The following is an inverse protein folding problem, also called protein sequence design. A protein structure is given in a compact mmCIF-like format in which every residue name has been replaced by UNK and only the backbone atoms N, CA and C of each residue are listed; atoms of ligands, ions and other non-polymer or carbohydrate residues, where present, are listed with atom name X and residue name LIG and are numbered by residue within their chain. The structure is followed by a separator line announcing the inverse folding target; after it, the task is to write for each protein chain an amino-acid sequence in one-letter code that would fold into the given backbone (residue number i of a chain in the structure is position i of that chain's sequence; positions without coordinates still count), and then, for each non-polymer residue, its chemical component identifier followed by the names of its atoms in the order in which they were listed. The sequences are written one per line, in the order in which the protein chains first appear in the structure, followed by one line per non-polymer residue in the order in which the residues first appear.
data_IF_189744648946
#
_entry.id   IF_189744648946
#
_cell.length_a   1.000
_cell.length_b   1.000
_cell.length_c   1.000
_cell.angle_alpha   90.00
_cell.angle_beta   90.00
_cell.angle_gamma   90.00
#
_symmetry.space_group_name_H-M   'P 1'
#
loop_
_entity.id
_entity.type
_entity.pdbx_description
1 polymer ?
#
# COMPACT_ATOMS: atom_id res chain seq x y z
N UNK A 1 -26.92 29.17 -35.05
CA UNK A 1 -28.06 28.78 -33.86
C UNK A 1 -27.01 28.30 -33.02
N UNK A 2 -26.73 28.14 -32.11
CA UNK A 2 -25.89 28.11 -31.39
C UNK A 2 -26.11 26.39 -30.41
N UNK A 3 -25.52 25.40 -30.97
CA UNK A 3 -25.50 24.23 -30.80
C UNK A 3 -25.10 24.32 -29.28
N UNK A 4 -25.79 24.15 -27.99
CA UNK A 4 -24.97 24.16 -26.76
C UNK A 4 -24.91 22.42 -26.82
N UNK A 5 -23.08 22.11 -27.62
CA UNK A 5 -23.00 20.86 -27.66
C UNK A 5 -22.90 20.18 -26.08
N UNK A 6 -23.87 19.39 -25.12
CA UNK A 6 -23.73 18.61 -24.43
C UNK A 6 -22.35 17.88 -23.90
N UNK A 7 -21.43 18.27 -23.77
CA UNK A 7 -20.06 17.79 -22.88
C UNK A 7 -21.54 17.06 -21.68
N UNK A 8 -21.48 15.57 -22.24
CA UNK A 8 -21.85 14.55 -21.41
C UNK A 8 -20.80 13.97 -20.52
N UNK A 9 -20.29 14.95 -19.40
CA UNK A 9 -19.63 14.63 -18.52
C UNK A 9 -19.74 13.12 -18.11
N UNK A 10 -19.21 11.84 -18.33
CA UNK A 10 -19.65 10.64 -18.00
C UNK A 10 -18.70 10.67 -16.71
N UNK A 11 -20.19 10.32 -15.55
CA UNK A 11 -19.78 10.88 -14.27
C UNK A 11 -18.18 10.03 -13.67
N UNK A 12 -17.66 10.68 -13.19
CA UNK A 12 -16.72 10.76 -12.63
C UNK A 12 -16.94 9.88 -11.39
N UNK A 13 -16.69 8.31 -11.89
CA UNK A 13 -16.53 7.21 -10.76
C UNK A 13 -15.91 7.65 -9.52
N UNK A 14 -16.03 8.46 -8.69
CA UNK A 14 -15.84 8.67 -7.48
C UNK A 14 -15.50 7.20 -6.67
N UNK A 15 -14.94 6.37 -6.91
CA UNK A 15 -14.27 5.45 -6.16
C UNK A 15 -13.92 5.86 -5.22
N UNK A 16 -14.25 6.37 -3.98
CA UNK A 16 -13.65 6.29 -2.81
C UNK A 16 -13.49 5.17 -2.07
N UNK A 17 -12.36 4.50 -2.73
CA UNK A 17 -11.57 3.85 -1.77
C UNK A 17 -11.20 4.34 -0.61
N UNK A 18 -12.51 3.61 0.47
CA UNK A 18 -12.30 4.20 1.94
C UNK A 18 -10.57 3.92 2.46
N UNK A 19 -9.84 4.41 2.44
CA UNK A 19 -8.59 4.28 2.83
C UNK A 19 -9.13 4.99 4.37
N UNK A 20 -9.06 4.01 5.05
CA UNK A 20 -8.85 3.68 6.10
C UNK A 20 -7.83 4.22 7.44
N UNK A 21 -8.32 5.57 7.54
CA UNK A 21 -7.58 6.35 8.25
C UNK A 21 -7.55 6.27 9.50
N UNK A 22 -7.12 5.11 10.12
CA UNK A 22 -6.73 3.55 11.14
C UNK A 22 -5.90 3.18 11.77
N UNK A 23 -4.72 3.51 11.99
CA UNK A 23 -4.13 2.66 13.07
C UNK A 23 -3.61 1.31 12.60
N UNK A 24 -2.18 0.88 12.12
CA UNK A 24 -2.01 -0.53 12.28
C UNK A 24 -2.27 -1.48 11.13
N UNK A 25 -3.61 -1.13 10.71
CA UNK A 25 -3.98 -2.35 9.74
C UNK A 25 -3.70 -3.14 8.48
N UNK A 26 -3.30 -4.28 9.10
CA UNK A 26 -2.65 -5.58 7.91
C UNK A 26 -3.19 -4.93 6.92
N UNK A 27 -2.38 -5.46 5.86
CA UNK A 27 -2.69 -5.55 4.69
C UNK A 27 -2.59 -6.21 3.68
N UNK A 28 -3.62 -6.82 3.46
CA UNK A 28 -3.72 -8.77 2.44
C UNK A 28 -3.95 -8.48 1.13
N UNK A 29 -3.03 -9.83 0.73
CA UNK A 29 -3.15 -9.82 -0.81
C UNK A 29 -4.20 -9.48 -1.96
N UNK A 30 -5.69 -8.99 -0.80
CA UNK A 30 -7.01 -9.06 -1.61
C UNK A 30 -7.02 -7.10 -2.29
N UNK A 31 -6.59 -6.79 -1.01
CA UNK A 31 -5.93 -4.96 -1.39
C UNK A 31 -5.28 -5.13 -1.99
N UNK A 32 -4.57 -5.46 -2.11
CA UNK A 32 -3.14 -5.34 -3.56
C UNK A 32 -3.73 -5.90 -4.86
N UNK A 33 -4.76 -6.64 -5.09
CA UNK A 33 -5.39 -7.27 -6.34
C UNK A 33 -6.22 -5.80 -6.42
N UNK A 34 -6.94 -5.35 -5.64
CA UNK A 34 -7.99 -4.47 -5.53
C UNK A 34 -7.28 -3.13 -6.43
N UNK A 35 -6.37 -2.78 -5.42
CA UNK A 35 -5.82 -1.71 -6.00
C UNK A 35 -4.86 -1.80 -7.35
N UNK A 36 -4.69 -2.81 -7.75
CA UNK A 36 -4.25 -2.96 -9.30
C UNK A 36 -5.00 -3.25 -10.50
N UNK A 37 -6.27 -3.82 -10.00
CA UNK A 37 -7.63 -3.93 -10.98
C UNK A 37 -7.71 -2.07 -11.38
N UNK A 38 -7.72 -1.25 -10.05
CA UNK A 38 -8.26 -0.02 -9.97
C UNK A 38 -7.40 0.46 -10.95
N UNK A 39 -5.83 0.53 -10.99
CA UNK A 39 -4.82 0.81 -11.91
C UNK A 39 -4.97 0.29 -13.20
N UNK A 40 -5.77 -0.65 -13.68
CA UNK A 40 -6.07 -1.26 -14.96
C UNK A 40 -7.18 -0.46 -15.63
N UNK A 41 -8.47 -0.53 -14.85
CA UNK A 41 -9.82 0.87 -14.91
C UNK A 41 -9.28 2.16 -14.84
N UNK A 42 -8.21 2.70 -14.39
CA UNK A 42 -7.78 3.99 -15.05
C UNK A 42 -7.19 4.44 -16.05
N UNK A 43 -5.75 3.02 -16.26
CA UNK A 43 -5.86 3.02 -17.88
C UNK A 43 -6.48 3.36 -18.76
N UNK A 44 -7.43 2.69 -18.43
CA UNK A 44 -8.74 2.15 -19.58
C UNK A 44 -9.24 3.44 -19.72
N UNK A 45 -10.01 3.80 -18.67
CA UNK A 45 -10.25 5.55 -18.61
C UNK A 45 -9.55 6.32 -19.49
N UNK A 46 -8.48 6.26 -18.96
CA UNK A 46 -7.70 7.66 -19.37
C UNK A 46 -7.23 7.07 -21.42
N UNK A 47 -7.22 5.87 -21.23
CA UNK A 47 -7.02 5.53 -22.66
C UNK A 47 -7.97 5.85 -23.87
N UNK A 48 -10.23 5.90 -23.07
CA UNK A 48 -11.30 5.84 -23.66
C UNK A 48 -11.10 7.97 -23.54
N UNK A 49 -10.65 8.45 -22.47
CA UNK A 49 -10.48 10.08 -22.51
C UNK A 49 -9.72 10.69 -23.95
N UNK A 50 -8.73 9.62 -24.48
CA UNK A 50 -7.61 9.84 -25.02
C UNK A 50 -8.49 10.05 -26.66
N UNK A 51 -9.41 8.73 -26.77
CA UNK A 51 -9.85 8.36 -28.13
C UNK A 51 -10.75 9.54 -28.68
N UNK A 52 -11.75 9.59 -27.41
CA UNK A 52 -12.69 10.85 -27.30
C UNK A 52 -12.22 12.39 -27.62
N UNK A 53 -11.40 12.56 -26.85
CA UNK A 53 -10.59 14.03 -27.19
C UNK A 53 -10.45 13.90 -28.82
N UNK A 54 -10.01 12.81 -29.33
CA UNK A 54 -9.54 12.92 -30.40
C UNK A 54 -10.49 12.98 -31.63
N UNK A 55 -11.47 12.26 -31.39
CA UNK A 55 -12.61 11.90 -32.08
C UNK A 55 -13.44 13.31 -32.09
N UNK A 56 -13.39 14.38 -30.77
CA UNK A 56 -14.07 15.65 -31.13
C UNK A 56 -13.10 16.57 -31.97
N UNK A 57 -11.38 16.87 -31.58
CA UNK A 57 -10.71 17.72 -32.52
C UNK A 57 -10.79 17.37 -34.04
N UNK A 58 -11.37 15.69 -34.26
CA UNK A 58 -11.26 15.52 -35.65
C UNK A 58 -12.98 16.52 -36.04
N UNK A 59 -13.93 16.11 -35.87
CA UNK A 59 -14.91 16.46 -35.56
C UNK A 59 -15.03 18.35 -36.08
N UNK A 60 -14.28 18.68 -34.70
CA UNK A 60 -14.51 20.45 -34.84
C UNK A 60 -13.66 21.05 -36.03
N UNK A 61 -12.45 19.96 -36.52
CA UNK A 61 -11.14 20.15 -37.45
C UNK A 61 -11.93 20.09 -38.93
N UNK A 62 -12.82 19.03 -39.06
CA UNK A 62 -13.99 18.72 -40.42
C UNK A 62 -15.11 20.00 -40.55
N UNK A 63 -15.78 20.17 -39.04
CA UNK A 63 -16.18 21.44 -39.32
C UNK A 63 -16.25 22.31 -39.99
N UNK A 64 -15.09 23.14 -39.25
CA UNK A 64 -14.23 23.97 -40.01
C UNK A 64 -13.74 24.32 -40.99
N UNK A 65 -13.03 22.74 -41.50
CA UNK A 65 -12.65 22.53 -43.02
C UNK A 65 -13.79 22.50 -43.90
N UNK A 66 -15.31 21.84 -43.91
CA UNK A 66 -16.48 22.24 -44.21
C UNK A 66 -16.90 23.55 -44.44
N UNK A 67 -16.70 24.48 -43.64
CA UNK A 67 -17.12 26.20 -43.78
C UNK A 67 -16.14 26.56 -45.08
N UNK A 68 -14.30 26.48 -44.71
CA UNK A 68 -13.93 27.05 -45.95
C UNK A 68 -14.08 26.39 -47.10
N UNK A 69 -14.72 25.39 -46.95
CA UNK A 69 -15.17 24.83 -48.97
C UNK A 69 -15.83 25.45 -49.25
N UNK A 70 -17.19 25.75 -48.16
CA UNK A 70 -18.34 26.36 -48.77
C UNK A 70 -18.22 27.74 -49.21
N UNK A 71 -17.28 28.85 -48.73
CA UNK A 71 -17.23 30.07 -49.23
C UNK A 71 -16.18 29.95 -50.47
N UNK A 72 -16.49 30.45 -51.58
CA UNK A 72 -15.44 31.26 -52.25
C UNK A 72 -14.73 32.35 -52.05
N UNK A 73 -15.51 33.11 -50.92
CA UNK A 73 -14.19 34.21 -50.47
C UNK A 73 -14.93 34.38 -49.22
N UNK A 74 -13.61 34.03 -48.31
CA UNK A 74 -14.03 33.53 -46.83
C UNK A 74 -14.60 35.08 -46.11
N UNK A 75 -15.68 34.45 -45.62
CA UNK A 75 -15.97 35.77 -44.26
C UNK A 75 -15.11 35.51 -43.35
N UNK A 76 -14.43 36.31 -42.99
CA UNK A 76 -13.10 35.98 -42.24
C UNK A 76 -13.11 35.89 -40.76
N UNK A 77 -14.54 36.87 -40.44
CA UNK A 77 -15.16 36.53 -38.81
C UNK A 77 -15.42 35.50 -38.69
N UNK A 78 -16.24 34.37 -39.33
CA UNK A 78 -16.57 33.50 -39.10
C UNK A 78 -15.57 32.10 -39.22
N UNK A 79 -15.02 32.29 -39.88
CA UNK A 79 -13.57 30.82 -40.08
C UNK A 79 -12.89 31.56 -38.96
N UNK A 80 -12.88 32.88 -38.49
CA UNK A 80 -11.83 33.13 -37.24
C UNK A 80 -12.16 32.57 -35.97
N UNK A 81 -14.10 32.26 -36.07
CA UNK A 81 -14.77 32.06 -34.92
C UNK A 81 -14.40 30.66 -34.56
N UNK A 82 -14.92 29.69 -35.65
CA UNK A 82 -14.76 28.23 -36.02
C UNK A 82 -12.93 27.88 -35.50
N UNK A 83 -12.02 28.63 -35.57
CA UNK A 83 -10.35 28.24 -35.59
C UNK A 83 -10.34 28.70 -34.28
N UNK A 84 -11.45 29.67 -33.49
CA UNK A 84 -11.25 29.90 -32.11
C UNK A 84 -12.03 28.34 -31.02
N UNK A 85 -13.11 27.86 -31.82
CA UNK A 85 -14.00 26.63 -31.19
C UNK A 85 -13.07 25.39 -31.17
N UNK A 86 -12.28 25.02 -32.54
CA UNK A 86 -11.27 24.30 -32.18
C UNK A 86 -9.97 24.25 -31.62
N UNK A 87 -9.73 25.49 -30.96
CA UNK A 87 -9.08 25.47 -30.46
C UNK A 87 -9.29 25.25 -28.53
N UNK A 88 -10.26 25.91 -28.27
CA UNK A 88 -11.03 25.62 -26.90
C UNK A 88 -11.70 24.09 -26.78
N UNK A 89 -11.69 23.77 -27.80
CA UNK A 89 -12.15 22.14 -27.82
C UNK A 89 -10.90 21.44 -27.79
N UNK A 90 -9.77 21.41 -28.18
CA UNK A 90 -8.51 21.25 -28.21
C UNK A 90 -7.37 21.19 -26.59
N UNK A 91 -8.25 22.65 -25.69
CA UNK A 91 -7.73 23.00 -24.70
C UNK A 91 -8.27 22.15 -23.52
N UNK A 92 -9.88 21.90 -24.06
CA UNK A 92 -10.76 21.04 -22.69
C UNK A 92 -10.40 19.74 -23.17
N UNK A 93 -9.98 19.31 -24.07
CA UNK A 93 -9.74 17.80 -24.91
C UNK A 93 -8.35 17.67 -23.94
N UNK A 94 -7.30 18.21 -23.80
CA UNK A 94 -5.69 18.36 -23.51
C UNK A 94 -5.94 18.56 -21.53
N UNK A 95 -6.61 19.06 -21.22
CA UNK A 95 -7.76 19.29 -19.70
C UNK A 95 -7.94 18.09 -19.53
N UNK A 96 -9.33 17.15 -19.99
CA UNK A 96 -9.69 16.51 -19.58
C UNK A 96 -8.43 14.93 -19.52
N UNK A 97 -7.76 14.65 -20.65
CA UNK A 97 -6.82 13.95 -20.58
C UNK A 97 -5.90 13.80 -19.54
N UNK A 98 -5.39 15.14 -18.60
CA UNK A 98 -4.73 15.45 -17.55
C UNK A 98 -5.27 14.99 -16.43
N UNK A 99 -6.34 15.41 -16.11
CA UNK A 99 -7.24 14.56 -15.06
C UNK A 99 -6.65 13.37 -15.19
N UNK A 100 -7.36 13.16 -16.29
CA UNK A 100 -7.57 11.34 -16.16
C UNK A 100 -5.98 10.46 -16.18
N UNK A 101 -5.09 11.22 -16.63
CA UNK A 101 -3.68 10.90 -16.63
C UNK A 101 -3.66 11.28 -14.83
N UNK A 102 -3.95 11.94 -14.02
CA UNK A 102 -3.83 12.23 -13.03
C UNK A 102 -4.10 11.28 -12.01
N UNK A 103 -5.74 10.62 -11.94
CA UNK A 103 -5.91 9.47 -11.39
C UNK A 103 -5.59 8.54 -11.39
N UNK A 104 -4.97 8.04 -12.87
CA UNK A 104 -4.55 6.82 -13.06
C UNK A 104 -2.87 7.44 -12.03
N UNK A 105 -2.19 7.99 -12.30
CA UNK A 105 -1.05 8.10 -11.05
C UNK A 105 -1.04 7.92 -9.91
N UNK A 106 -2.07 8.57 -9.38
CA UNK A 106 -2.75 8.14 -7.88
C UNK A 106 -3.09 7.04 -7.47
N UNK A 107 -3.64 6.29 -8.32
CA UNK A 107 -4.30 4.79 -8.08
C UNK A 107 -2.73 4.39 -8.40
N UNK A 108 -1.75 4.47 -9.56
CA UNK A 108 -0.60 3.80 -9.28
C UNK A 108 0.25 4.22 -7.87
N UNK A 109 0.33 4.79 -7.75
CA UNK A 109 1.01 5.39 -6.00
C UNK A 109 0.46 4.49 -4.93
N UNK A 110 -0.94 4.50 -5.52
CA UNK A 110 -1.63 3.82 -3.85
C UNK A 110 -1.60 2.23 -4.13
N UNK A 111 -1.53 1.78 -5.39
CA UNK A 111 -0.99 0.59 -5.40
C UNK A 111 -0.03 -0.03 -4.95
N UNK A 112 1.39 0.78 -5.83
CA UNK A 112 2.64 0.81 -4.90
C UNK A 112 3.12 0.88 -3.81
N UNK A 113 2.20 1.89 -2.72
CA UNK A 113 2.16 1.88 -0.74
C UNK A 113 1.78 0.60 -0.65
N UNK A 114 0.51 0.01 -0.44
CA UNK A 114 -0.36 -1.42 -0.47
C UNK A 114 0.67 -1.94 -0.83
N UNK A 115 1.37 -2.58 -1.94
CA UNK A 115 2.54 -3.63 -2.44
C UNK A 115 4.12 -3.52 -1.06
N UNK A 116 4.16 -2.20 -1.13
CA UNK A 116 5.70 -1.83 -0.07
C UNK A 116 5.32 -2.61 1.03
N UNK A 117 3.63 -1.70 1.34
CA UNK A 117 3.58 -2.16 2.96
C UNK A 117 2.71 -3.90 3.29
N UNK A 118 2.93 -4.74 2.78
CA UNK A 118 2.38 -5.77 1.94
C UNK A 118 3.40 -6.90 2.38
N UNK A 119 4.93 -6.24 1.21
CA UNK A 119 5.93 -7.04 1.05
C UNK A 119 6.77 -6.65 2.74
N UNK A 120 6.35 -5.19 3.37
CA UNK A 120 7.19 -5.48 4.68
C UNK A 120 6.67 -5.55 5.81
N UNK A 121 5.06 -6.41 5.76
CA UNK A 121 4.56 -6.80 6.75
C UNK A 121 4.66 -8.03 6.75
N UNK A 122 5.09 -9.08 5.47
CA UNK A 122 5.62 -10.22 5.25
C UNK A 122 7.00 -10.57 5.76
N UNK A 123 7.86 -9.45 5.49
CA UNK A 123 9.12 -9.55 6.28
C UNK A 123 9.03 -9.42 8.05
N UNK A 124 8.18 -8.39 8.44
CA UNK A 124 7.95 -8.72 10.00
C UNK A 124 7.69 -10.11 10.32
N UNK A 125 6.80 -10.35 9.79
CA UNK A 125 5.69 -11.38 10.48
C UNK A 125 6.97 -13.26 10.06
N UNK A 126 7.51 -13.47 9.04
CA UNK A 126 8.83 -14.04 9.31
C UNK A 126 10.01 -13.89 9.75
N UNK A 127 10.27 -12.57 10.20
CA UNK A 127 11.51 -12.27 11.46
C UNK A 127 10.37 -12.40 13.01
N UNK A 128 9.60 -12.08 13.12
CA UNK A 128 8.84 -12.81 14.05
C UNK A 128 8.77 -14.02 14.81
N UNK A 129 8.17 -14.96 13.53
CA UNK A 129 8.35 -16.23 13.95
C UNK A 129 9.54 -16.94 13.48
N UNK A 130 11.02 -16.43 13.26
CA UNK A 130 12.07 -16.93 14.11
C UNK A 130 12.58 -16.74 15.86
N UNK A 131 11.70 -15.45 16.38
CA UNK A 131 11.48 -15.17 17.79
C UNK A 131 10.78 -15.51 18.17
N UNK A 132 9.10 -16.29 18.23
CA UNK A 132 8.63 -17.18 18.95
C UNK A 132 9.12 -18.56 18.63
N UNK A 133 10.02 -18.68 17.89
CA UNK A 133 10.49 -19.90 17.67
C UNK A 133 11.45 -19.99 19.24
N UNK A 134 12.28 -18.93 19.75
CA UNK A 134 13.29 -19.18 20.75
C UNK A 134 12.43 -18.92 21.69
N UNK A 135 11.60 -18.38 22.09
CA UNK A 135 10.29 -18.38 23.11
C UNK A 135 9.78 -19.39 23.65
N UNK A 136 9.74 -20.30 22.57
CA UNK A 136 9.09 -21.21 22.40
C UNK A 136 9.89 -22.65 23.25
N UNK A 137 11.14 -22.48 22.59
CA UNK A 137 12.67 -23.48 23.31
C UNK A 137 12.88 -23.16 24.58
N UNK A 138 12.52 -21.59 24.92
CA UNK A 138 12.77 -21.55 26.64
C UNK A 138 11.44 -21.78 27.00
N UNK A 139 10.14 -21.99 26.56
CA UNK A 139 9.18 -22.70 27.54
C UNK A 139 9.59 -24.72 27.49
N UNK A 140 9.74 -24.69 27.11
CA UNK A 140 10.43 -26.24 26.71
C UNK A 140 11.67 -26.02 27.67
N UNK A 141 12.37 -25.54 27.54
CA UNK A 141 13.49 -25.71 28.81
C UNK A 141 12.89 -25.25 30.02
N UNK A 142 12.48 -24.99 30.26
CA UNK A 142 11.75 -24.41 31.99
C UNK A 142 10.67 -25.40 32.31
N UNK A 143 9.80 -25.89 31.16
CA UNK A 143 8.95 -27.32 31.98
C UNK A 143 10.04 -28.69 32.23
N UNK A 144 11.48 -28.19 31.45
CA UNK A 144 12.21 -29.56 31.63
C UNK A 144 12.81 -29.68 33.10
N UNK A 145 13.22 -28.03 32.92
CA UNK A 145 14.06 -27.93 34.48
C UNK A 145 13.45 -27.51 35.58
N UNK A 146 11.97 -27.12 35.78
CA UNK A 146 10.56 -27.69 36.46
C UNK A 146 10.78 -29.16 37.04
N UNK A 147 10.38 -30.18 35.83
CA UNK A 147 10.41 -31.75 36.03
C UNK A 147 12.10 -32.16 36.67
N UNK A 148 12.71 -31.42 36.53
CA UNK A 148 13.79 -32.21 37.29
C UNK A 148 13.95 -31.48 38.66
N UNK A 149 13.71 -30.33 38.81
CA UNK A 149 13.80 -29.44 40.33
C UNK A 149 12.75 -30.31 41.05
N UNK A 150 11.38 -31.03 40.54
CA UNK A 150 10.21 -31.51 41.35
C UNK A 150 11.29 -33.00 41.82
N UNK A 151 11.78 -33.42 41.55
CA UNK A 151 13.07 -34.81 42.16
C UNK A 151 13.95 -34.20 43.04
N UNK A 152 14.32 -32.75 43.46
CA UNK A 152 15.62 -32.26 44.44
C UNK A 152 15.06 -31.97 45.11
N UNK A 153 15.69 -31.42 46.28
CA UNK A 153 15.57 -30.96 47.49
C UNK A 153 17.23 -29.57 47.85
N UNK A 154 16.89 -28.88 48.71
CA UNK A 154 18.03 -27.89 49.44
C UNK A 154 18.40 -27.76 47.97
N UNK A 155 19.93 -26.82 48.19
CA UNK A 155 20.92 -26.04 47.39
C UNK A 155 20.93 -26.52 45.51
N UNK A 156 20.69 -28.01 45.72
CA UNK A 156 20.85 -28.13 44.05
C UNK A 156 19.43 -27.73 43.46
N UNK A 157 17.91 -27.77 44.50
CA UNK A 157 16.89 -27.18 44.18
C UNK A 157 16.99 -25.43 43.61
N UNK A 158 17.07 -25.29 44.40
CA UNK A 158 17.39 -23.28 44.64
C UNK A 158 17.99 -23.06 44.13
N UNK A 159 19.43 -24.04 43.14
CA UNK A 159 19.91 -23.56 42.27
C UNK A 159 18.97 -23.39 40.66
N UNK A 160 18.45 -24.45 40.37
CA UNK A 160 17.48 -24.76 39.61
C UNK A 160 16.53 -23.69 38.75
N UNK A 161 15.60 -23.57 40.44
CA UNK A 161 14.69 -22.03 40.25
C UNK A 161 15.38 -20.64 40.27
N UNK A 162 16.38 -20.64 40.86
CA UNK A 162 16.97 -19.47 39.66
C UNK A 162 17.19 -19.26 38.62
N UNK A 163 17.66 -20.41 37.67
CA UNK A 163 17.71 -20.98 36.46
C UNK A 163 16.39 -20.84 34.97
N UNK A 164 15.12 -20.88 36.19
CA UNK A 164 13.71 -20.53 35.68
C UNK A 164 13.56 -19.47 35.58
N UNK A 165 13.54 -18.60 36.99
CA UNK A 165 13.13 -17.70 37.01
C UNK A 165 14.14 -16.58 36.11
N UNK A 166 15.78 -17.00 35.61
CA UNK A 166 16.11 -15.73 34.52
C UNK A 166 16.03 -16.12 33.40
N UNK A 167 15.29 -17.63 33.13
CA UNK A 167 15.01 -18.18 31.97
C UNK A 167 13.26 -17.36 31.72
N UNK A 168 12.79 -17.08 32.45
CA UNK A 168 10.96 -16.82 32.37
C UNK A 168 11.39 -15.48 32.24
N UNK A 169 12.29 -14.43 32.94
CA UNK A 169 12.15 -13.17 33.30
C UNK A 169 13.01 -12.42 31.43
N UNK A 170 14.03 -13.14 30.69
CA UNK A 170 14.15 -13.24 29.12
C UNK A 170 13.18 -13.98 27.95
N UNK A 171 12.55 -15.15 28.69
CA UNK A 171 11.93 -15.16 27.65
C UNK A 171 10.41 -13.93 27.80
N UNK A 172 9.82 -13.75 28.78
CA UNK A 172 8.41 -12.58 28.94
C UNK A 172 9.65 -11.13 27.92
N UNK A 173 10.79 -10.60 28.38
CA UNK A 173 11.48 -9.41 28.34
C UNK A 173 11.36 -9.76 26.27
N UNK A 174 11.82 -10.90 25.75
CA UNK A 174 11.51 -11.07 24.24
C UNK A 174 10.03 -11.01 23.66
N UNK A 175 9.32 -11.69 24.42
CA UNK A 175 7.81 -11.46 24.05
C UNK A 175 7.02 -10.46 24.24
N UNK A 176 7.72 -9.20 25.46
CA UNK A 176 7.02 -8.20 25.44
C UNK A 176 7.73 -7.25 23.50
N UNK A 177 8.89 -6.79 23.96
CA UNK A 177 9.83 -7.24 22.39
C UNK A 177 8.94 -7.17 21.31
N UNK A 178 8.37 -8.48 20.75
CA UNK A 178 7.99 -9.15 19.74
C UNK A 178 6.30 -8.35 19.52
N UNK A 179 5.79 -8.41 21.21
CA UNK A 179 4.02 -7.75 20.66
C UNK A 179 4.20 -6.20 20.89
N UNK A 180 5.43 -5.48 21.19
CA UNK A 180 5.72 -4.50 20.62
C UNK A 180 5.91 -3.92 19.01
N UNK A 181 7.21 -5.05 18.44
CA UNK A 181 7.25 -4.93 17.12
C UNK A 181 5.71 -4.73 16.38
N UNK A 182 5.02 -5.95 16.50
CA UNK A 182 3.86 -5.92 15.82
C UNK A 182 2.88 -4.94 16.09
N UNK A 183 3.04 -4.15 17.36
CA UNK A 183 1.83 -3.43 17.34
C UNK A 183 2.37 -1.97 16.22
N UNK A 184 3.59 -2.38 15.56
CA UNK A 184 4.30 -0.63 14.96
C UNK A 184 3.80 -1.23 13.68
N UNK A 185 3.66 -0.13 12.68
CA UNK A 185 3.04 0.22 11.71
C UNK A 185 4.47 -0.71 10.55
N UNK A 186 3.63 -1.44 9.43
CA UNK A 186 4.51 -2.59 9.09
C UNK A 186 5.84 -1.83 8.09
N UNK A 187 5.58 -0.77 7.61
CA UNK A 187 7.08 0.10 7.36
C UNK A 187 8.03 0.79 8.25
N UNK A 188 7.56 0.07 9.56
CA UNK A 188 8.52 0.75 10.36
C UNK A 188 9.15 -0.16 11.63
N UNK A 189 8.35 -1.27 11.39
CA UNK A 189 8.97 -2.63 12.22
C UNK A 189 10.60 -2.92 12.24
N UNK A 190 11.10 -2.52 10.88
CA UNK A 190 12.42 -2.45 11.53
C UNK A 190 13.33 -1.63 12.59
N UNK A 191 12.62 -0.51 13.33
CA UNK A 191 13.04 0.66 14.10
C UNK A 191 13.19 -0.40 15.22
N UNK A 192 12.39 -1.12 15.55
CA UNK A 192 12.62 -2.34 16.69
C UNK A 192 13.04 -3.58 16.48
N UNK A 193 13.93 -3.85 15.44
CA UNK A 193 14.58 -4.81 15.21
C UNK A 193 15.72 -4.99 16.28
N UNK A 194 16.83 -4.17 16.51
CA UNK A 194 17.71 -3.55 17.48
C UNK A 194 17.43 -4.21 18.79
N UNK A 195 16.40 -3.77 19.24
CA UNK A 195 15.49 -4.38 20.89
C UNK A 195 15.62 -6.03 20.72
N UNK A 196 14.67 -5.93 19.21
CA UNK A 196 14.19 -7.92 19.72
C UNK A 196 15.61 -8.73 19.93
N UNK A 197 16.14 -8.21 18.53
CA UNK A 197 17.18 -8.94 18.51
C UNK A 197 18.27 -9.04 19.88
N UNK A 198 18.40 -8.06 20.42
CA UNK A 198 19.11 -8.28 21.32
C UNK A 198 18.52 -8.94 22.85
N UNK A 199 17.27 -9.12 22.70
CA UNK A 199 16.56 -10.03 23.73
C UNK A 199 16.55 -11.40 23.19
N UNK A 200 16.95 -11.39 22.29
CA UNK A 200 16.82 -12.91 21.46
C UNK A 200 18.15 -13.11 21.89
N UNK A 201 19.77 -12.75 21.60
CA UNK A 201 20.86 -13.13 22.44
C UNK A 201 20.82 -13.16 23.96
N UNK A 202 20.13 -12.13 24.45
CA UNK A 202 20.15 -12.39 25.95
C UNK A 202 19.68 -13.76 26.40
N UNK A 203 18.01 -14.58 25.60
CA UNK A 203 17.71 -15.82 25.56
C UNK A 203 18.50 -16.49 25.17
N UNK A 204 18.99 -16.60 23.84
CA UNK A 204 19.75 -17.98 23.33
C UNK A 204 21.04 -17.76 24.28
N UNK A 205 21.40 -17.06 24.61
CA UNK A 205 22.51 -17.08 26.01
C UNK A 205 22.31 -18.05 27.40
N UNK A 206 21.16 -17.43 27.92
CA UNK A 206 20.27 -18.20 28.85
C UNK A 206 20.23 -19.24 28.61
N UNK A 207 19.38 -19.90 27.38
CA UNK A 207 19.65 -21.79 26.93
C UNK A 207 20.71 -22.33 26.65
N UNK A 208 21.65 -21.22 26.44
CA UNK A 208 23.14 -22.48 26.70
C UNK A 208 23.71 -22.72 27.59
N UNK A 209 23.63 -21.88 28.35
CA UNK A 209 24.11 -22.10 29.94
C UNK A 209 23.42 -22.73 30.72
N UNK A 210 22.35 -22.99 30.38
CA UNK A 210 21.19 -23.87 31.01
C UNK A 210 20.81 -25.33 30.71
N UNK A 211 22.32 -25.73 30.18
CA UNK A 211 22.14 -27.51 29.16
C UNK A 211 22.73 -28.19 30.41
#
# INVERSE_FOLDING_TARGET
MSRIIRVTMYGICSSAIAVGSGCNQDVTREDLSDARNEVIEERQETQVARQDAQEEINEERNETEAERQKVMRPNFDELNEEQRETQEAREEANEAIAEEEQETREAEQEANRIEAKLKAQQSRDAYLKQAQAQVHEAELRIEALEEKADGLDGAEKDAIEVQIEELHTHQERLQDEIDDMKSLDALKWQSKQAEVETAKQVLAKELAETK
#
